data_IF_817331999394
#
_entry.id   IF_817331999394
#
_cell.length_a   1.000
_cell.length_b   1.000
_cell.length_c   1.000
_cell.angle_alpha   90.00
_cell.angle_beta   90.00
_cell.angle_gamma   90.00
#
_symmetry.space_group_name_H-M   'P 1'
#
loop_
_entity.id
_entity.type
_entity.pdbx_description
1 polymer ?
#
# COMPACT_ATOMS: atom_id res chain seq x y z
N UNK A 1 -10.48 21.18 -4.50
CA UNK A 1 -9.74 19.76 -5.33
C UNK A 1 -8.74 19.76 -5.66
N UNK A 2 -7.88 19.56 -5.29
CA UNK A 2 -6.37 19.19 -5.71
C UNK A 2 -6.02 17.92 -6.92
N UNK A 3 -5.45 18.22 -7.97
CA UNK A 3 -5.23 16.85 -9.07
C UNK A 3 -4.03 16.58 -9.14
N UNK A 4 -3.53 15.24 -9.56
CA UNK A 4 -2.69 14.79 -9.81
C UNK A 4 -2.75 13.63 -10.98
N UNK A 5 -1.98 14.37 -12.29
CA UNK A 5 -1.76 13.51 -13.40
C UNK A 5 -0.76 12.53 -13.13
N UNK A 6 -1.25 11.25 -13.92
CA UNK A 6 -0.60 10.04 -13.89
C UNK A 6 -0.66 9.65 -15.44
N UNK A 7 0.74 10.11 -16.12
CA UNK A 7 0.46 10.25 -17.43
C UNK A 7 1.36 8.70 -17.52
N UNK A 8 0.81 7.53 -18.04
CA UNK A 8 1.70 6.36 -18.33
C UNK A 8 0.92 5.92 -20.15
N UNK A 9 2.14 4.91 -20.28
CA UNK A 9 2.19 4.84 -21.94
C UNK A 9 0.86 4.36 -22.80
N UNK A 10 0.34 3.79 -21.30
CA UNK A 10 -1.03 2.51 -22.10
C UNK A 10 -2.21 3.24 -21.41
N UNK A 11 -2.24 4.00 -20.31
CA UNK A 11 -3.56 4.52 -19.56
C UNK A 11 -3.23 6.14 -18.61
N UNK A 12 -3.24 6.77 -19.40
CA UNK A 12 -3.18 7.81 -18.09
C UNK A 12 -4.24 7.65 -17.42
N UNK A 13 -4.02 8.65 -16.09
CA UNK A 13 -5.54 8.84 -15.15
C UNK A 13 -5.03 9.93 -14.31
N UNK A 14 -5.76 10.28 -13.33
CA UNK A 14 -6.03 11.53 -12.38
C UNK A 14 -6.25 10.62 -11.17
N UNK A 15 -5.62 11.43 -9.97
CA UNK A 15 -6.01 11.20 -8.87
C UNK A 15 -6.31 12.59 -8.04
N UNK A 16 -7.74 12.65 -8.02
CA UNK A 16 -8.21 13.82 -6.95
C UNK A 16 -8.30 14.01 -5.66
N UNK A 17 -7.88 14.66 -5.21
CA UNK A 17 -7.15 15.05 -2.96
C UNK A 17 -8.77 15.65 -3.26
N UNK A 18 -9.80 16.16 -2.33
CA UNK A 18 -10.43 16.67 -1.38
C UNK A 18 -12.02 16.06 -1.37
N UNK A 19 -13.02 16.80 -1.17
CA UNK A 19 -14.35 16.46 -0.82
C UNK A 19 -14.92 15.36 -1.92
N UNK A 20 -14.96 14.25 -2.37
CA UNK A 20 -15.74 13.36 -3.13
C UNK A 20 -17.04 14.09 -4.50
N UNK A 21 -16.51 14.31 -5.09
CA UNK A 21 -17.37 15.14 -6.06
C UNK A 21 -18.44 14.27 -6.44
N UNK A 22 -19.96 15.39 -7.21
CA UNK A 22 -20.51 14.26 -8.16
C UNK A 22 -19.96 13.92 -8.84
N UNK A 23 -19.92 12.01 -8.89
CA UNK A 23 -19.79 11.54 -10.05
C UNK A 23 -20.64 11.01 -11.10
N UNK A 24 -20.59 11.20 -12.42
CA UNK A 24 -21.52 11.02 -13.35
C UNK A 24 -21.30 10.16 -14.34
N UNK A 25 -22.02 9.36 -14.61
CA UNK A 25 -21.14 7.97 -15.54
C UNK A 25 -22.79 7.58 -16.28
N UNK A 26 -22.07 7.73 -17.64
CA UNK A 26 -23.13 6.70 -18.52
C UNK A 26 -23.60 5.05 -18.54
N UNK A 27 -22.36 5.02 -17.96
CA UNK A 27 -22.69 3.54 -18.12
C UNK A 27 -23.32 2.87 -16.62
N UNK A 28 -23.17 1.47 -16.41
CA UNK A 28 -23.72 1.03 -15.43
C UNK A 28 -21.90 1.44 -14.74
N UNK A 29 -23.01 1.12 -13.27
CA UNK A 29 -21.94 1.12 -12.16
C UNK A 29 -21.76 -0.15 -11.20
N UNK A 30 -20.84 -1.24 -10.63
CA UNK A 30 -21.05 -2.49 -9.78
C UNK A 30 -20.09 -1.47 -9.10
N UNK A 31 -20.35 -1.12 -7.94
CA UNK A 31 -19.64 -0.60 -6.16
C UNK A 31 -19.60 -1.66 -5.70
N UNK A 32 -18.00 -1.94 -5.37
CA UNK A 32 -17.49 -3.28 -4.51
C UNK A 32 -17.02 -2.72 -2.95
N UNK A 33 -17.77 -3.42 -2.00
CA UNK A 33 -17.15 -2.75 -0.50
C UNK A 33 -16.97 -3.88 0.57
N UNK A 34 -16.18 -3.58 1.41
CA UNK A 34 -16.33 -4.23 2.61
C UNK A 34 -17.89 -3.99 3.60
N UNK A 35 -17.94 -5.13 4.02
CA UNK A 35 -19.26 -4.96 5.30
C UNK A 35 -18.88 -3.89 6.28
N UNK A 36 -17.90 -3.55 6.74
CA UNK A 36 -17.27 -2.48 7.54
C UNK A 36 -17.56 -1.18 6.58
N UNK A 37 -16.75 -1.01 5.75
CA UNK A 37 -17.11 0.28 4.85
C UNK A 37 -18.37 0.21 4.47
N UNK A 38 -18.95 -0.41 3.87
CA UNK A 38 -20.44 -0.18 3.12
C UNK A 38 -21.79 0.15 4.49
N UNK A 39 -21.17 -0.50 5.52
CA UNK A 39 -22.13 0.48 6.82
C UNK A 39 -21.71 1.86 7.12
N UNK A 40 -20.41 2.34 6.54
CA UNK A 40 -20.13 3.96 7.32
C UNK A 40 -20.31 4.28 5.91
N UNK A 41 -19.35 4.27 4.72
CA UNK A 41 -19.53 5.43 3.54
C UNK A 41 -20.59 4.72 2.31
N UNK A 42 -21.11 3.44 2.29
CA UNK A 42 -22.09 3.76 1.20
C UNK A 42 -22.79 4.37 0.68
N UNK A 43 -23.65 5.15 1.73
CA UNK A 43 -24.89 6.20 1.84
C UNK A 43 -24.39 7.78 1.04
N UNK A 44 -23.12 7.67 1.47
CA UNK A 44 -22.47 8.92 1.23
C UNK A 44 -22.06 8.90 -0.21
N UNK A 45 -21.38 7.59 -0.81
CA UNK A 45 -20.69 7.73 -2.39
C UNK A 45 -22.19 7.45 -3.50
N UNK A 46 -23.36 6.82 -2.51
CA UNK A 46 -24.50 6.78 -3.55
C UNK A 46 -25.70 8.35 -3.67
N UNK A 47 -25.17 8.87 -2.41
CA UNK A 47 -25.87 10.63 -2.90
C UNK A 47 -24.89 11.26 -4.19
N UNK A 48 -24.17 10.68 -4.25
CA UNK A 48 -22.72 11.43 -5.36
C UNK A 48 -22.62 10.97 -6.66
N UNK A 49 -23.32 10.03 -6.51
CA UNK A 49 -22.99 8.36 -7.47
C UNK A 49 -24.18 8.45 -8.97
N UNK A 50 -23.97 9.40 -9.77
CA UNK A 50 -25.46 9.08 -10.82
C UNK A 50 -24.71 7.73 -11.80
N UNK A 51 -25.60 7.15 -12.33
CA UNK A 51 -25.23 5.96 -13.55
C UNK A 51 -26.40 5.43 -13.84
N UNK A 52 -26.01 4.71 -15.11
CA UNK A 52 -27.39 3.94 -15.91
C UNK A 52 -27.85 2.90 -14.83
N UNK A 53 -27.32 2.43 -14.33
CA UNK A 53 -27.68 1.41 -13.51
C UNK A 53 -26.57 1.26 -12.28
N UNK A 54 -27.02 1.42 -10.81
CA UNK A 54 -26.07 1.26 -9.90
C UNK A 54 -26.39 -0.14 -8.96
N UNK A 55 -25.33 -0.75 -8.97
CA UNK A 55 -25.42 -2.19 -7.94
C UNK A 55 -24.14 -2.05 -7.62
N UNK A 56 -24.75 -3.07 -5.94
CA UNK A 56 -23.43 -3.08 -4.31
C UNK A 56 -23.20 -4.36 -4.53
N UNK A 57 -21.83 -5.07 -4.47
CA UNK A 57 -21.46 -5.82 -4.10
C UNK A 57 -20.47 -6.12 -2.65
N UNK A 58 -21.29 -6.72 -1.46
CA UNK A 58 -20.28 -6.32 0.05
C UNK A 58 -20.13 -7.58 0.24
N UNK A 59 -18.19 -7.36 0.19
CA UNK A 59 -17.91 -9.13 0.50
C UNK A 59 -17.61 -8.79 1.98
N UNK A 60 -17.16 -9.44 3.13
CA UNK A 60 -16.55 -9.84 4.19
C UNK A 60 -15.29 -8.68 4.44
N UNK A 61 -15.10 -8.25 5.36
CA UNK A 61 -14.22 -7.19 5.76
C UNK A 61 -12.74 -8.18 6.58
N UNK A 62 -11.31 -7.76 5.99
CA UNK A 62 -10.61 -7.87 6.23
C UNK A 62 -9.57 -8.77 5.29
N UNK A 63 -7.66 -8.97 5.55
CA UNK A 63 -7.00 -9.43 5.07
C UNK A 63 -7.45 -10.94 4.29
N UNK A 64 -7.90 -12.11 5.30
CA UNK A 64 -8.17 -13.33 5.14
C UNK A 64 -9.11 -12.97 3.73
N UNK A 65 -9.97 -12.29 3.33
CA UNK A 65 -11.25 -12.64 2.23
C UNK A 65 -10.95 -12.10 1.36
N UNK A 66 -9.55 -11.76 0.99
CA UNK A 66 -8.43 -11.30 -0.19
C UNK A 66 -7.99 -12.51 -1.09
N UNK A 67 -9.18 -12.92 -1.34
CA UNK A 67 -8.67 -14.40 -1.96
C UNK A 67 -9.70 -15.25 -3.28
N UNK A 68 -9.36 -15.96 -3.46
CA UNK A 68 -10.44 -16.46 -4.62
C UNK A 68 -11.55 -16.45 -4.73
N UNK A 69 -12.12 -16.99 -3.39
CA UNK A 69 -13.75 -16.88 -3.23
C UNK A 69 -14.82 -15.24 -3.27
N UNK A 70 -14.20 -14.47 -2.48
CA UNK A 70 -14.48 -13.35 -2.77
C UNK A 70 -14.38 -12.69 -4.08
N UNK A 71 -13.17 -12.92 -4.77
CA UNK A 71 -13.03 -12.66 -6.52
C UNK A 71 -14.06 -13.37 -6.84
N UNK A 72 -14.77 -14.61 -6.97
CA UNK A 72 -15.63 -15.12 -7.95
C UNK A 72 -16.66 -14.64 -6.98
N UNK A 73 -17.26 -14.06 -5.90
CA UNK A 73 -18.56 -13.08 -5.71
C UNK A 73 -18.66 -11.68 -6.36
N UNK A 74 -17.33 -11.58 -6.55
CA UNK A 74 -17.61 -10.14 -7.18
C UNK A 74 -17.52 -10.13 -8.79
N UNK A 75 -16.95 -10.97 -9.25
CA UNK A 75 -17.17 -11.64 -10.94
C UNK A 75 -18.51 -11.90 -11.52
N UNK A 76 -19.54 -13.17 -10.20
CA UNK A 76 -20.99 -13.19 -9.95
C UNK A 76 -21.58 -12.19 -10.54
N UNK A 77 -21.47 -11.17 -9.18
CA UNK A 77 -22.30 -9.59 -9.26
C UNK A 77 -21.85 -9.08 -10.45
N UNK A 78 -20.52 -9.32 -11.53
CA UNK A 78 -20.94 -8.32 -12.61
C UNK A 78 -21.70 -9.17 -13.85
N UNK A 79 -21.61 -10.53 -13.48
CA UNK A 79 -22.27 -11.28 -14.80
C UNK A 79 -23.89 -11.32 -14.22
N UNK A 80 -24.57 -11.05 -13.11
CA UNK A 80 -25.29 -10.92 -12.65
C UNK A 80 -26.61 -9.23 -12.90
N UNK A 81 -25.17 -8.47 -12.82
CA UNK A 81 -26.02 -7.05 -13.21
C UNK A 81 -25.60 -7.04 -15.14
N UNK A 82 -25.15 -7.81 -15.76
CA UNK A 82 -24.66 -7.97 -16.93
C UNK A 82 -23.93 -6.83 -17.63
N UNK A 83 -22.57 -6.73 -16.82
CA UNK A 83 -21.93 -5.78 -17.54
C UNK A 83 -21.23 -6.11 -18.61
N UNK A 84 -20.92 -4.87 -19.06
CA UNK A 84 -20.35 -5.08 -20.50
C UNK A 84 -18.79 -4.51 -20.30
N UNK A 85 -17.85 -4.31 -21.54
CA UNK A 85 -16.90 -4.03 -21.98
C UNK A 85 -16.83 -2.52 -21.45
N UNK A 86 -18.13 -1.68 -22.16
CA UNK A 86 -18.20 -0.41 -21.34
C UNK A 86 -18.69 0.36 -19.58
N UNK A 87 -18.82 -1.28 -19.03
CA UNK A 87 -19.29 -0.99 -17.89
C UNK A 87 -18.08 -0.48 -16.99
N UNK A 88 -18.56 -0.30 -15.43
CA UNK A 88 -17.28 0.70 -14.84
C UNK A 88 -17.49 -0.77 -13.06
N UNK A 89 -16.35 -0.81 -12.40
CA UNK A 89 -16.45 -1.19 -11.18
C UNK A 89 -15.78 -0.07 -10.78
N UNK A 90 -16.65 0.05 -8.76
CA UNK A 90 -15.70 1.10 -7.80
C UNK A 90 -15.26 0.39 -7.10
N UNK A 91 -14.40 0.71 -5.97
CA UNK A 91 -13.89 0.07 -5.18
C UNK A 91 -13.97 1.52 -4.01
N UNK A 92 -15.06 0.59 -3.10
CA UNK A 92 -15.24 1.75 -2.50
C UNK A 92 -14.47 1.21 -0.60
N UNK A 93 -12.97 1.31 -0.33
CA UNK A 93 -12.82 0.63 0.78
C UNK A 93 -11.13 0.85 0.84
N UNK A 94 -11.00 -0.18 1.95
CA UNK A 94 -9.29 -0.12 1.82
C UNK A 94 -7.82 -0.98 0.99
N UNK A 95 -7.14 -1.42 1.17
CA UNK A 95 -6.35 -1.48 0.07
C UNK A 95 -6.28 -3.13 -0.08
N UNK A 96 -7.26 -3.71 0.67
CA UNK A 96 -7.74 -5.51 0.06
C UNK A 96 -8.78 -5.40 -1.23
N UNK A 97 -9.97 -3.74 -1.06
CA UNK A 97 -10.66 -3.92 -2.00
C UNK A 97 -10.00 -2.90 -2.91
N UNK A 98 -9.08 -2.02 -3.16
CA UNK A 98 -8.69 -1.66 -4.30
C UNK A 98 -7.92 -2.25 -5.15
N UNK A 99 -7.16 -3.98 -4.52
CA UNK A 99 -6.61 -4.46 -5.51
C UNK A 99 -7.67 -5.88 -5.92
N UNK A 100 -8.64 -6.30 -5.29
CA UNK A 100 -9.59 -7.14 -5.27
C UNK A 100 -10.31 -7.01 -6.48
N UNK A 101 -10.48 -5.44 -6.51
CA UNK A 101 -11.42 -5.01 -7.40
C UNK A 101 -10.84 -4.56 -8.64
N UNK A 102 -9.50 -3.97 -8.79
CA UNK A 102 -8.78 -4.02 -10.17
C UNK A 102 -8.32 -5.21 -10.82
N UNK A 103 -8.12 -6.07 -9.85
CA UNK A 103 -8.10 -7.34 -10.48
C UNK A 103 -8.87 -7.95 -11.06
N UNK A 104 -10.04 -8.10 -10.48
CA UNK A 104 -11.87 -8.57 -11.16
C UNK A 104 -12.17 -7.68 -12.21
N UNK A 105 -11.25 -6.12 -12.06
CA UNK A 105 -11.74 -5.75 -13.63
C UNK A 105 -10.96 -6.01 -14.59
N UNK A 106 -9.55 -6.44 -14.45
CA UNK A 106 -8.91 -6.92 -15.47
C UNK A 106 -8.86 -7.93 -16.36
N UNK A 107 -9.35 -9.17 -15.60
CA UNK A 107 -10.29 -10.03 -16.00
C UNK A 107 -11.37 -10.54 -15.96
N UNK A 108 -12.53 -9.55 -15.93
CA UNK A 108 -13.63 -9.53 -16.50
C UNK A 108 -13.43 -8.80 -18.17
N UNK A 109 -13.93 -9.43 -19.08
CA UNK A 109 -14.76 -9.06 -20.58
C UNK A 109 -13.06 -8.59 -21.21
N UNK A 110 -11.50 -9.26 -20.14
CA UNK A 110 -10.03 -9.33 -20.49
C UNK A 110 -9.71 -7.76 -20.02
N UNK A 111 -10.70 -7.14 -19.48
CA UNK A 111 -10.51 -5.76 -18.86
C UNK A 111 -11.67 -5.20 -19.40
N UNK A 112 -12.03 -4.26 -18.09
CA UNK A 112 -12.79 -3.01 -17.93
C UNK A 112 -12.52 -2.24 -17.05
N UNK A 113 -13.10 -0.86 -16.99
CA UNK A 113 -12.57 0.30 -15.95
C UNK A 113 -12.86 0.18 -15.25
N UNK A 114 -12.04 0.58 -13.85
CA UNK A 114 -12.67 0.90 -12.45
C UNK A 114 -11.86 2.14 -12.29
N UNK A 115 -12.72 2.78 -10.92
CA UNK A 115 -12.38 3.85 -10.04
C UNK A 115 -12.04 3.38 -8.62
N UNK A 116 -11.06 3.89 -7.94
CA UNK A 116 -10.92 3.54 -6.38
C UNK A 116 -11.03 4.61 -5.59
N UNK A 117 -11.94 4.61 -4.80
CA UNK A 117 -12.41 5.58 -3.46
C UNK A 117 -11.74 5.19 -2.25
N UNK A 118 -10.10 5.10 -1.72
CA UNK A 118 -9.77 4.76 -0.84
C UNK A 118 -10.25 5.22 0.50
N UNK A 119 -10.78 4.47 1.44
CA UNK A 119 -11.27 5.05 2.56
C UNK A 119 -10.24 4.60 4.31
N UNK A 120 -8.95 3.92 3.69
CA UNK A 120 -7.95 3.79 4.74
C UNK A 120 -6.73 4.79 4.58
N UNK A 121 -5.97 5.19 5.26
CA UNK A 121 -5.03 6.01 4.82
C UNK A 121 -3.43 5.58 3.76
N UNK A 122 -4.05 3.94 4.79
CA UNK A 122 -2.98 3.00 3.41
C UNK A 122 -3.01 3.06 2.18
N UNK A 123 -4.45 2.73 1.77
CA UNK A 123 -4.80 2.93 0.36
C UNK A 123 -5.16 4.34 -0.18
N UNK A 124 -5.15 5.08 0.59
CA UNK A 124 -4.75 6.65 -0.04
C UNK A 124 -3.79 7.40 -0.48
N UNK A 125 -2.47 6.90 0.49
CA UNK A 125 -1.39 7.21 -0.09
C UNK A 125 -1.04 6.28 -0.52
N UNK A 126 -1.45 4.72 -0.51
CA UNK A 126 -0.03 3.76 -1.17
C UNK A 126 -1.44 3.18 -2.14
N UNK A 127 -1.76 1.78 -1.84
CA UNK A 127 -2.67 1.10 -2.73
C UNK A 127 -3.41 1.54 -3.57
N UNK A 128 -3.94 2.27 -3.75
CA UNK A 128 -4.81 3.07 -4.72
C UNK A 128 -4.54 3.47 -5.76
N UNK A 129 -3.31 3.71 -5.92
CA UNK A 129 -2.05 4.33 -6.90
C UNK A 129 -1.12 3.31 -7.15
N UNK A 130 -0.89 3.17 -8.80
CA UNK A 130 -0.29 2.35 -9.45
C UNK A 130 0.13 1.16 -9.86
N UNK A 131 -1.87 0.59 -10.23
CA UNK A 131 -2.06 -0.31 -10.35
C UNK A 131 -1.71 -1.64 -10.24
N UNK A 132 -0.86 -2.08 -9.17
CA UNK A 132 -0.67 -3.42 -8.79
C UNK A 132 -2.36 -4.57 -8.20
N UNK A 133 -2.63 -4.99 -8.66
CA UNK A 133 -3.82 -5.42 -7.84
C UNK A 133 -3.51 -7.04 -8.11
N UNK A 134 -4.65 -7.92 -6.95
CA UNK A 134 -4.17 -8.87 -6.91
C UNK A 134 -4.97 -9.46 -5.97
N UNK A 135 -5.15 -11.10 -5.52
CA UNK A 135 -5.35 -11.47 -4.23
C UNK A 135 -4.64 -12.32 -3.33
N UNK A 136 -4.65 -12.77 -2.40
CA UNK A 136 -3.54 -13.68 -1.93
C UNK A 136 -4.19 -15.63 -2.04
N UNK A 137 -2.92 -16.25 -1.65
CA UNK A 137 -3.37 -17.63 -1.92
C UNK A 137 -2.73 -18.05 -0.96
N UNK A 138 -2.91 -19.82 -0.61
CA UNK A 138 -2.27 -20.46 0.67
C UNK A 138 -1.04 -20.33 0.59
N UNK A 139 0.10 -19.88 -0.74
CA UNK A 139 1.37 -19.79 -1.14
C UNK A 139 2.00 -18.60 -0.09
N UNK A 140 1.40 -17.62 -0.29
CA UNK A 140 1.56 -15.86 0.23
C UNK A 140 0.74 -14.93 -0.53
N UNK A 141 0.76 -13.86 0.05
CA UNK A 141 -0.10 -12.25 -0.56
C UNK A 141 0.43 -11.99 -1.53
N UNK A 142 -0.61 -11.68 -2.24
CA UNK A 142 -0.59 -10.84 -3.51
C UNK A 142 0.33 -11.66 -4.59
N UNK A 143 0.19 -12.88 -4.66
CA UNK A 143 0.88 -13.86 -5.59
C UNK A 143 0.14 -13.97 -6.78
N UNK A 144 -0.81 -13.63 -6.68
CA UNK A 144 -1.91 -13.77 -8.23
C UNK A 144 -2.72 -12.56 -8.65
N UNK A 145 -1.74 -11.93 -9.61
CA UNK A 145 -2.70 -10.65 -9.60
C UNK A 145 -2.14 -10.23 -11.24
N UNK A 146 -2.52 -8.39 -11.55
CA UNK A 146 -2.22 -7.75 -12.60
C UNK A 146 -1.72 -6.25 -12.08
N UNK A 147 -1.42 -5.41 -13.09
CA UNK A 147 -1.07 -4.18 -13.73
C UNK A 147 -1.80 -3.97 -14.48
N UNK A 148 -3.04 -3.46 -13.12
CA UNK A 148 -4.40 -2.68 -14.35
C UNK A 148 -4.67 -1.48 -13.55
N UNK A 149 -4.09 -0.37 -14.34
CA UNK A 149 -4.70 1.22 -13.80
C UNK A 149 -5.94 1.55 -13.60
N UNK A 150 -6.25 2.37 -12.76
CA UNK A 150 -7.48 2.59 -12.25
C UNK A 150 -7.70 3.83 -13.60
N UNK A 151 -9.27 4.02 -14.07
CA UNK A 151 -9.90 5.21 -14.89
C UNK A 151 -9.51 7.03 -13.96
N UNK A 152 -9.83 6.78 -12.39
CA UNK A 152 -9.93 7.70 -11.68
C UNK A 152 -9.09 6.95 -10.27
N UNK A 153 -8.84 8.26 -9.30
CA UNK A 153 -9.04 7.57 -7.75
C UNK A 153 -9.08 9.19 -7.33
N UNK A 154 -10.49 8.74 -6.32
CA UNK A 154 -10.82 9.99 -5.48
C UNK A 154 -10.39 9.71 -4.05
N UNK A 155 -9.40 10.39 -3.25
CA UNK A 155 -9.60 10.47 -1.93
C UNK A 155 -10.12 11.90 -1.73
N UNK A 156 -10.84 11.28 -0.19
CA UNK A 156 -11.65 12.48 0.69
C UNK A 156 -10.80 11.91 1.91
N UNK A 157 -10.82 12.87 2.58
CA UNK A 157 -9.94 12.85 3.80
C UNK A 157 -11.64 12.86 4.72
N UNK A 158 -12.58 12.80 4.82
CA UNK A 158 -13.86 12.58 5.48
C UNK A 158 -14.30 11.24 5.87
N UNK A 159 -13.12 10.14 4.84
CA UNK A 159 -13.73 8.85 5.33
C UNK A 159 -12.47 8.11 6.32
N UNK A 160 -11.49 9.36 6.39
CA UNK A 160 -10.25 8.97 8.17
C UNK A 160 -10.94 9.16 8.67
N UNK A 161 -12.14 9.50 9.04
CA UNK A 161 -12.84 10.15 10.56
C UNK A 161 -12.97 8.89 10.84
N UNK A 162 -13.73 7.75 10.53
CA UNK A 162 -14.22 6.69 11.05
C UNK A 162 -13.05 5.80 11.21
N UNK A 163 -11.99 6.07 10.50
CA UNK A 163 -10.80 4.94 10.39
C UNK A 163 -10.03 4.28 12.16
N UNK A 164 -9.85 3.80 12.39
CA UNK A 164 -9.57 3.17 13.27
C UNK A 164 -7.78 3.29 13.59
N UNK A 165 -7.34 4.08 14.93
CA UNK A 165 -6.17 4.52 15.55
C UNK A 165 -5.41 3.66 14.91
N UNK A 166 -5.47 2.42 15.04
CA UNK A 166 -4.29 1.51 14.39
C UNK A 166 -4.22 1.29 13.06
N UNK A 167 -5.10 1.46 12.40
CA UNK A 167 -5.19 1.22 10.75
C UNK A 167 -4.42 2.90 10.58
N UNK A 168 -5.29 3.29 11.01
CA UNK A 168 -4.62 4.88 10.55
C UNK A 168 -3.16 4.91 10.95
N UNK A 169 -2.59 4.36 12.11
CA UNK A 169 -1.01 4.35 12.49
C UNK A 169 -0.22 3.52 10.83
N UNK A 170 -1.06 2.81 10.75
CA UNK A 170 -0.12 1.19 9.34
C UNK A 170 -0.10 2.40 7.93
N UNK A 171 -1.37 3.57 8.04
CA UNK A 171 -1.12 4.16 6.79
C UNK A 171 0.41 5.24 7.22
N UNK A 172 0.90 5.81 8.27
CA UNK A 172 1.45 6.86 8.65
C UNK A 172 3.26 5.87 8.05
N UNK A 173 3.31 4.72 8.55
CA UNK A 173 4.06 3.81 8.58
C UNK A 173 4.47 3.95 6.76
N UNK A 174 3.57 3.75 5.91
CA UNK A 174 4.23 4.04 4.70
C UNK A 174 4.49 5.33 4.45
N UNK A 175 3.72 6.27 4.71
CA UNK A 175 4.12 7.41 4.34
C UNK A 175 5.32 8.12 4.95
N UNK A 176 6.12 7.42 6.19
CA UNK A 176 7.03 7.07 6.44
C UNK A 176 8.50 6.78 5.72
N UNK A 177 8.42 5.61 5.26
CA UNK A 177 8.80 5.02 4.10
C UNK A 177 8.69 5.58 2.90
N UNK A 178 8.34 6.39 2.38
CA UNK A 178 8.34 7.63 0.86
C UNK A 178 8.91 8.60 1.05
N UNK A 179 8.91 9.00 2.53
CA UNK A 179 9.49 9.96 3.12
C UNK A 179 11.29 10.03 3.20
N UNK A 180 11.49 8.89 3.81
CA UNK A 180 12.51 8.68 4.04
C UNK A 180 13.66 8.10 2.87
N UNK A 181 12.52 7.53 1.62
CA UNK A 181 13.69 6.80 0.37
C UNK A 181 13.35 8.10 -0.56
N UNK A 182 12.52 8.93 -0.49
CA UNK A 182 12.72 10.39 -1.71
C UNK A 182 12.26 11.47 -1.28
N UNK A 183 12.34 11.74 -0.24
CA UNK A 183 11.34 13.15 0.16
C UNK A 183 11.90 13.59 1.42
N UNK A 184 13.30 14.17 1.19
CA UNK A 184 13.79 14.49 3.06
C UNK A 184 12.79 15.94 3.27
N UNK A 185 12.34 16.75 2.44
CA UNK A 185 11.55 17.35 2.45
C UNK A 185 9.91 17.18 3.58
N UNK A 186 9.53 16.21 3.10
CA UNK A 186 8.70 15.66 3.75
C UNK A 186 8.90 15.15 4.91
N UNK A 187 10.00 14.28 5.29
CA UNK A 187 10.80 14.39 6.38
C UNK A 187 11.02 15.46 7.68
N UNK A 188 11.19 16.59 7.03
CA UNK A 188 11.16 17.63 7.92
C UNK A 188 9.58 17.97 8.30
N UNK A 189 8.81 18.06 7.19
CA UNK A 189 7.74 18.69 7.68
C UNK A 189 6.89 17.78 8.32
N UNK A 190 7.51 16.20 8.76
CA UNK A 190 6.50 15.23 9.71
C UNK A 190 7.07 15.23 11.12
N UNK A 191 8.67 15.91 11.28
CA UNK A 191 9.10 15.92 12.33
C UNK A 191 8.78 17.66 13.15
N UNK A 192 8.37 18.33 11.88
CA UNK A 192 8.06 20.13 12.55
C UNK A 192 6.54 20.20 13.39
N UNK A 193 5.85 19.66 12.03
CA UNK A 193 4.51 20.00 12.42
C UNK A 193 3.53 18.59 12.90
N UNK A 194 2.23 18.80 13.82
CA UNK A 194 1.62 17.88 13.99
C UNK A 194 0.86 17.77 12.56
N UNK A 195 0.42 15.97 12.75
CA UNK A 195 0.12 15.81 11.29
C UNK A 195 -1.09 16.13 11.11
N UNK A 196 -2.18 16.52 12.52
CA UNK A 196 -3.50 16.92 12.36
C UNK A 196 -3.23 18.60 11.23
N UNK A 197 -2.38 19.32 11.10
CA UNK A 197 -2.43 20.48 11.00
C UNK A 197 -2.20 20.39 10.06
N UNK A 198 -1.71 19.12 8.64
CA UNK A 198 -0.78 18.97 7.85
C UNK A 198 -1.16 17.58 7.16
N UNK A 199 -2.24 16.80 7.66
CA UNK A 199 -2.60 15.77 7.47
C UNK A 199 -2.58 16.37 5.72
N UNK A 200 -3.75 16.65 4.91
CA UNK A 200 -4.01 17.27 3.73
C UNK A 200 -2.64 17.25 2.62
N UNK A 201 -1.47 18.18 3.26
CA UNK A 201 -0.31 18.24 2.79
C UNK A 201 0.74 16.92 2.47
N UNK A 202 0.62 16.42 3.39
CA UNK A 202 1.47 15.28 3.61
C UNK A 202 0.99 14.25 2.88
N UNK A 203 -0.72 13.64 2.74
CA UNK A 203 -1.19 13.28 1.58
C UNK A 203 -0.88 12.98 0.11
N UNK A 204 -0.91 14.65 0.25
CA UNK A 204 -1.16 15.41 -1.50
C UNK A 204 0.70 14.85 -1.59
N UNK A 205 1.54 15.00 -1.14
CA UNK A 205 3.16 14.63 -1.03
C UNK A 205 3.36 13.35 -1.68
N UNK A 206 2.98 12.23 -0.50
CA UNK A 206 2.86 11.25 -0.71
C UNK A 206 2.34 10.35 -1.80
N UNK A 207 1.57 11.00 -2.33
CA UNK A 207 0.64 10.84 -4.04
C UNK A 207 1.61 11.28 -4.51
N UNK A 208 1.89 12.38 -4.64
CA UNK A 208 3.06 12.54 -5.47
C UNK A 208 4.05 11.76 -5.84
N UNK A 209 4.74 11.62 -4.46
CA UNK A 209 6.35 10.72 -4.30
C UNK A 209 5.72 9.58 -4.81
N UNK A 210 4.66 8.92 -5.25
CA UNK A 210 4.43 7.81 -5.83
C UNK A 210 3.74 7.96 -7.33
N UNK A 211 3.30 8.54 -7.62
CA UNK A 211 2.93 9.08 -8.84
C UNK A 211 4.28 9.48 -9.97
N UNK A 212 5.59 10.27 -9.08
CA UNK A 212 6.68 9.99 -9.67
C UNK A 212 7.22 8.62 -10.12
N UNK A 213 7.21 8.24 -9.14
CA UNK A 213 8.13 6.46 -8.85
C UNK A 213 7.04 5.63 -9.93
N UNK A 214 5.62 5.34 -10.02
CA UNK A 214 5.25 4.97 -10.88
C UNK A 214 5.05 5.17 -12.60
N UNK A 215 5.35 6.47 -12.68
CA UNK A 215 5.76 7.37 -13.88
C UNK A 215 6.91 6.74 -14.66
N UNK A 216 8.03 6.86 -14.04
CA UNK A 216 9.05 6.33 -14.22
C UNK A 216 9.38 4.86 -14.23
N UNK A 217 8.43 4.22 -13.50
CA UNK A 217 9.15 2.45 -13.34
C UNK A 217 7.35 2.28 -13.16
N UNK A 218 6.59 1.89 -14.09
CA UNK A 218 5.24 1.31 -13.70
C UNK A 218 5.23 -0.17 -13.01
N UNK A 219 6.01 -1.14 -13.75
CA UNK A 219 6.16 -2.72 -13.49
C UNK A 219 7.59 -2.91 -12.42
N UNK A 220 7.86 -1.94 -11.61
CA UNK A 220 8.72 -2.47 -10.17
C UNK A 220 10.02 -2.63 -11.00
N UNK A 221 11.06 -2.55 -12.04
CA UNK A 221 12.19 -2.81 -11.75
C UNK A 221 13.45 -2.21 -11.55
N UNK A 222 13.20 -0.57 -11.65
CA UNK A 222 14.32 0.12 -10.97
C UNK A 222 13.77 0.96 -9.70
N UNK A 223 13.47 2.18 -10.06
CA UNK A 223 13.15 2.85 -8.59
C UNK A 223 11.89 2.79 -7.79
N UNK A 224 11.03 1.84 -8.64
CA UNK A 224 9.83 1.75 -7.62
C UNK A 224 10.12 0.49 -6.89
N UNK A 225 10.94 0.04 -6.61
CA UNK A 225 12.34 -1.14 -6.01
C UNK A 225 11.98 -0.37 -4.25
N UNK A 226 12.58 0.92 -4.52
CA UNK A 226 12.47 1.98 -3.56
C UNK A 226 11.13 2.20 -2.14
N UNK A 227 9.75 1.73 -3.02
CA UNK A 227 8.48 1.56 -2.15
C UNK A 227 8.84 0.19 -1.33
N UNK A 228 9.63 -0.64 -1.43
CA UNK A 228 9.80 -1.77 -0.53
C UNK A 228 10.86 -1.72 0.50
N UNK A 229 11.34 -0.11 0.75
CA UNK A 229 12.14 0.01 2.31
C UNK A 229 11.41 -0.88 3.44
N UNK A 230 12.11 -1.48 4.11
CA UNK A 230 11.11 -2.18 5.69
C UNK A 230 10.67 -3.47 4.83
N UNK A 231 10.47 -3.66 4.19
CA UNK A 231 9.78 -4.64 3.40
C UNK A 231 9.95 -5.93 3.60
N UNK A 232 11.43 -6.24 3.20
CA UNK A 232 11.97 -7.52 3.21
C UNK A 232 12.36 -8.25 4.61
N UNK A 233 12.39 -7.50 5.36
CA UNK A 233 12.14 -8.10 7.13
C UNK A 233 10.52 -7.72 7.66
N UNK A 234 10.16 -6.82 7.19
CA UNK A 234 8.50 -7.08 7.43
C UNK A 234 7.80 -8.73 6.86
N UNK A 235 7.88 -8.53 5.74
CA UNK A 235 6.85 -9.96 5.47
C UNK A 235 7.62 -10.98 6.25
N UNK A 236 9.21 -11.19 6.14
CA UNK A 236 9.51 -12.06 7.27
C UNK A 236 8.65 -12.17 8.74
N UNK A 237 8.04 -11.44 9.35
CA UNK A 237 7.75 -10.77 10.25
C UNK A 237 6.23 -11.11 10.12
N UNK A 238 5.66 -10.49 8.83
CA UNK A 238 4.57 -11.20 8.68
C UNK A 238 4.21 -12.42 8.41
N UNK A 239 4.85 -13.30 7.94
CA UNK A 239 5.09 -14.81 7.93
C UNK A 239 5.31 -15.33 8.97
N UNK A 240 6.52 -15.10 10.24
CA UNK A 240 6.43 -15.70 11.09
C UNK A 240 5.46 -15.70 12.21
N UNK A 241 4.55 -14.34 12.08
CA UNK A 241 3.47 -14.23 12.85
C UNK A 241 2.08 -14.76 12.24
N UNK A 242 2.01 -15.28 11.24
CA UNK A 242 1.11 -15.70 10.55
C UNK A 242 0.03 -15.10 10.00
N UNK A 243 0.34 -13.33 10.10
CA UNK A 243 -0.26 -12.56 9.45
C UNK A 243 -0.99 -12.22 9.96
N UNK A 244 -1.48 -12.43 11.22
CA UNK A 244 -2.54 -12.18 12.58
C UNK A 244 -2.05 -11.48 13.43
N UNK A 245 -0.77 -11.25 14.03
CA UNK A 245 -0.36 -9.98 15.24
C UNK A 245 -0.37 -9.33 14.65
N UNK A 246 0.19 -8.90 13.31
CA UNK A 246 0.55 -7.20 13.13
C UNK A 246 -0.44 -7.04 11.98
N UNK A 247 -0.66 -5.50 11.60
CA UNK A 247 -0.88 -5.23 10.69
C UNK A 247 0.01 -5.07 9.75
N UNK A 248 -0.16 -4.82 8.37
CA UNK A 248 1.19 -4.75 7.14
C UNK A 248 1.69 -3.35 7.63
N UNK A 249 1.41 -2.06 7.96
CA UNK A 249 2.02 -1.02 8.35
C UNK A 249 3.02 -0.88 9.29
N UNK A 250 2.41 -1.98 10.42
CA UNK A 250 3.18 -2.09 11.60
C UNK A 250 4.46 -3.42 11.58
N UNK A 251 4.32 -4.00 10.47
CA UNK A 251 5.46 -5.17 10.12
C UNK A 251 6.35 -4.15 9.61
N UNK A 252 5.60 -3.29 8.29
CA UNK A 252 6.61 -2.60 7.78
C UNK A 252 7.53 -1.53 8.25
N UNK A 253 6.89 -1.00 9.97
CA UNK A 253 7.55 0.14 10.54
C UNK A 253 8.75 -0.92 11.84
N UNK A 254 8.16 -2.27 12.01
CA UNK A 254 9.81 -2.90 12.46
C UNK A 254 10.60 -3.27 11.97
N UNK A 255 10.46 -3.27 10.11
CA UNK A 255 10.84 -3.72 9.02
C UNK A 255 11.95 -3.14 8.77
N UNK A 256 11.51 -1.84 8.59
CA UNK A 256 12.18 -0.38 8.71
C UNK A 256 13.56 -0.34 9.34
N UNK A 257 13.18 -0.53 10.85
CA UNK A 257 14.02 -0.41 11.80
C UNK A 257 14.89 -0.97 11.92
N UNK A 258 14.90 -2.52 11.77
CA UNK A 258 15.79 -3.45 10.93
C UNK A 258 16.77 -2.71 9.81
N UNK A 259 15.81 -2.44 9.03
CA UNK A 259 16.77 -2.13 7.86
C UNK A 259 17.66 -0.91 7.88
N UNK A 260 17.01 0.23 8.92
CA UNK A 260 18.01 1.05 9.80
C UNK A 260 19.26 0.68 10.33
N UNK A 261 18.87 -0.62 11.40
CA UNK A 261 20.23 -1.18 11.82
C UNK A 261 21.17 -1.29 10.71
N UNK A 262 20.98 -2.15 9.72
CA UNK A 262 21.30 -2.60 8.34
C UNK A 262 22.11 -1.87 8.03
N UNK A 263 21.46 -0.54 7.49
CA UNK A 263 21.95 0.42 6.82
C UNK A 263 23.05 1.17 7.70
N UNK A 264 23.17 1.36 9.00
CA UNK A 264 24.23 1.84 10.31
C UNK A 264 24.90 1.11 10.17
N UNK A 265 24.99 0.30 10.19
CA UNK A 265 26.43 -1.33 10.39
C UNK A 265 26.90 -1.11 8.86
N UNK A 266 26.51 -0.97 8.05
CA UNK A 266 27.08 -0.67 6.55
C UNK A 266 27.23 1.07 6.15
N UNK A 267 27.20 1.90 7.02
CA UNK A 267 27.75 3.13 6.83
C UNK A 267 26.98 3.64 5.99
N UNK A 268 25.45 3.23 5.63
CA UNK A 268 24.58 4.11 4.62
C UNK A 268 23.96 5.26 5.18
N UNK A 269 23.98 4.80 6.73
CA UNK A 269 23.45 6.38 7.33
C UNK A 269 24.19 6.52 8.42
N UNK A 270 24.37 7.60 9.06
CA UNK A 270 25.09 8.67 9.90
C UNK A 270 24.52 8.42 10.84
N UNK A 271 24.51 8.04 12.22
CA UNK A 271 23.56 8.02 13.36
C UNK A 271 22.96 8.53 14.00
N UNK A 272 23.45 10.21 13.70
CA UNK A 272 22.50 11.49 13.55
C UNK A 272 21.56 11.01 12.57
N UNK A 273 21.53 10.08 11.62
CA UNK A 273 20.12 10.54 10.53
C UNK A 273 19.26 9.01 11.04
N UNK A 274 20.01 7.58 11.54
CA UNK A 274 19.47 6.93 12.08
C UNK A 274 18.58 7.31 13.55
N UNK A 275 18.83 7.83 14.52
CA UNK A 275 18.33 8.70 15.40
C UNK A 275 16.91 9.38 14.72
N UNK A 276 17.34 10.50 14.05
CA UNK A 276 16.04 11.14 13.13
C UNK A 276 14.43 10.70 12.77
N UNK A 277 15.07 8.89 12.10
CA UNK A 277 14.28 8.14 11.97
C UNK A 277 13.52 7.05 13.11
N UNK A 278 14.32 7.45 13.96
CA UNK A 278 13.86 6.15 14.99
C UNK A 278 12.97 7.18 15.68
N UNK A 279 13.11 8.64 15.79
CA UNK A 279 12.55 9.48 16.50
C UNK A 279 10.98 9.79 15.88
N UNK A 280 11.23 9.74 14.63
CA UNK A 280 10.04 9.96 13.54
C UNK A 280 9.28 8.62 13.97
N UNK A 281 9.37 7.51 13.80
CA UNK A 281 9.07 6.33 14.33
C UNK A 281 7.99 6.39 15.97
N UNK A 282 8.99 6.78 16.87
CA UNK A 282 8.60 7.27 17.70
C UNK A 282 7.27 8.15 18.10
N UNK A 283 7.38 9.25 17.17
CA UNK A 283 6.48 10.42 16.91
C UNK A 283 5.30 10.04 17.02
N UNK A 284 4.83 8.95 16.05
CA UNK A 284 3.47 8.40 15.32
C UNK A 284 3.32 6.74 15.83
N UNK A 285 3.91 6.91 17.54
CA UNK A 285 4.11 5.12 17.61
C UNK A 285 3.74 4.32 17.19
N UNK A 286 4.70 4.30 16.26
CA UNK A 286 5.07 3.11 15.78
C UNK A 286 5.94 2.25 15.73
N UNK A 287 6.87 2.06 17.62
CA UNK A 287 7.72 1.18 17.86
C UNK A 287 6.96 0.17 18.58
N UNK A 288 6.49 -0.96 17.73
CA UNK A 288 6.32 -2.28 18.28
C UNK A 288 7.10 -3.22 19.07
N UNK A 289 6.93 -3.72 20.24
CA UNK A 289 7.50 -4.92 20.37
C UNK A 289 7.63 -6.00 19.61
N UNK A 290 8.58 -6.50 19.36
CA UNK A 290 8.80 -7.56 18.72
C UNK A 290 10.25 -8.50 18.89
N UNK A 291 10.14 -9.67 18.82
CA UNK A 291 11.57 -10.60 19.19
C UNK A 291 11.39 -11.33 18.09
N UNK A 292 12.60 -11.78 17.57
CA UNK A 292 12.93 -13.24 16.66
C UNK A 292 12.95 -13.98 17.82
N UNK A 293 12.00 -15.26 17.57
CA UNK A 293 12.12 -16.58 18.18
C UNK A 293 13.07 -17.39 17.57
N UNK A 294 13.72 -17.92 16.40
CA UNK A 294 15.17 -18.50 16.35
C UNK A 294 15.94 -17.79 14.85
N UNK A 295 16.50 -17.21 15.01
CA UNK A 295 17.20 -16.13 14.39
C UNK A 295 17.57 -17.15 12.79
N UNK A 296 17.85 -18.40 12.72
CA UNK A 296 18.39 -19.17 12.24
C UNK A 296 16.81 -19.19 10.86
N UNK A 297 15.96 -19.57 11.35
CA UNK A 297 14.95 -19.69 10.43
C UNK A 297 14.49 -17.98 10.00
N UNK A 298 13.93 -17.15 10.82
CA UNK A 298 14.19 -15.98 10.26
C UNK A 298 14.79 -15.72 9.09
N UNK A 299 16.28 -15.85 9.01
CA UNK A 299 17.30 -15.57 8.09
C UNK A 299 16.65 -16.08 6.55
N UNK A 300 16.16 -17.28 6.95
CA UNK A 300 15.82 -18.49 5.94
C UNK A 300 14.68 -17.92 5.15
N UNK A 301 13.67 -17.18 6.24
CA UNK A 301 12.94 -16.48 5.61
C UNK A 301 12.96 -15.47 4.58
N UNK A 302 13.46 -14.91 5.15
CA UNK A 302 14.21 -13.50 4.18
C UNK A 302 14.44 -14.01 2.75
N UNK A 303 15.03 -15.53 2.66
CA UNK A 303 15.04 -15.72 0.90
C UNK A 303 13.82 -15.76 0.35
N UNK A 304 12.65 -16.19 0.92
CA UNK A 304 11.24 -16.50 0.68
C UNK A 304 10.56 -15.64 0.16
N UNK A 305 10.70 -14.38 0.14
CA UNK A 305 9.93 -13.37 -0.34
C UNK A 305 10.52 -12.88 -2.21
N UNK A 306 11.32 -13.27 -2.15
CA UNK A 306 11.88 -13.20 -3.37
C UNK A 306 12.29 -15.01 -4.65
N UNK A 307 11.46 -14.87 -5.84
CA UNK A 307 11.74 -15.74 -7.01
C UNK A 307 13.14 -14.76 -7.60
N UNK A 308 14.34 -15.15 -6.51
CA UNK A 308 15.80 -14.70 -7.40
C UNK A 308 16.23 -16.02 -7.65
N UNK A 309 16.67 -15.98 -9.27
CA UNK A 309 16.93 -16.92 -9.54
C UNK A 309 18.59 -17.46 -8.88
N UNK A 310 19.22 -16.17 -8.24
CA UNK A 310 20.76 -16.23 -8.22
C UNK A 310 20.53 -16.53 -6.82
N UNK A 311 19.24 -16.75 -5.41
CA UNK A 311 19.66 -17.02 -4.80
C UNK A 311 19.98 -16.12 -3.05
N UNK A 312 19.89 -14.72 -3.75
CA UNK A 312 20.33 -13.56 -3.06
C UNK A 312 19.52 -12.41 -2.86
N UNK A 313 19.52 -12.26 -0.95
CA UNK A 313 18.73 -11.36 -0.48
C UNK A 313 18.90 -9.87 -1.33
N UNK A 314 17.72 -9.25 -1.34
CA UNK A 314 18.62 -7.88 -1.90
C UNK A 314 17.28 -7.23 -0.73
N UNK A 315 18.20 -6.18 -0.14
CA UNK A 315 17.48 -5.14 0.79
C UNK A 315 17.35 -3.86 0.47
N UNK A 316 16.01 -3.25 0.51
CA UNK A 316 16.03 -1.56 0.40
C UNK A 316 16.76 -0.76 1.66
N UNK A 317 17.74 -0.28 1.36
CA UNK A 317 18.29 0.58 2.63
C UNK A 317 18.19 1.47 2.21
N UNK A 318 17.96 2.68 3.48
CA UNK A 318 17.55 4.09 3.19
C UNK A 318 19.92 4.61 3.07
N UNK A 319 20.26 5.96 2.52
CA UNK A 319 21.41 5.95 2.05
C UNK A 319 21.49 7.89 2.20
N UNK A 320 21.51 7.84 3.61
CA UNK A 320 21.06 9.12 3.88
C UNK A 320 19.17 9.20 4.21
N UNK A 321 19.04 10.41 4.07
CA UNK A 321 17.63 10.08 4.26
C UNK A 321 16.86 11.46 2.78
N UNK A 322 16.30 11.09 2.15
CA UNK A 322 15.51 11.11 1.17
C UNK A 322 15.95 10.73 -0.14
N UNK A 323 16.94 9.28 0.24
CA UNK A 323 17.64 8.13 -0.99
C UNK A 323 17.68 7.27 -0.57
N UNK A 324 17.42 6.12 -1.12
CA UNK A 324 18.31 4.50 -0.86
C UNK A 324 19.10 4.20 -1.95
N UNK A 325 19.60 3.00 -1.34
CA UNK A 325 20.10 2.13 -2.18
C UNK A 325 19.37 0.40 -2.11
N UNK A 326 20.24 -0.46 -3.09
CA UNK A 326 19.66 -1.77 -3.27
C UNK A 326 20.50 -2.61 -3.12
N UNK A 327 21.09 -3.24 -1.52
CA UNK A 327 21.69 -3.43 -1.46
C UNK A 327 21.81 -5.17 -1.30
N UNK A 328 22.76 -6.01 -2.32
CA UNK A 328 22.51 -7.33 -2.08
C UNK A 328 24.23 -7.77 -1.75
N UNK A 329 24.49 -8.85 -1.71
CA UNK A 329 25.47 -9.26 -1.36
C UNK A 329 26.22 -9.22 0.41
N UNK A 330 25.37 -8.66 0.55
CA UNK A 330 26.01 -8.48 2.43
C UNK A 330 26.10 -9.45 2.79
N UNK A 331 27.68 -9.96 3.38
CA UNK A 331 27.93 -11.04 4.03
C UNK A 331 27.02 -11.14 5.19
N UNK A 332 26.50 -12.73 5.22
CA UNK A 332 25.53 -13.18 6.27
C UNK A 332 25.74 -13.32 7.27
N UNK A 333 27.22 -12.76 8.24
CA UNK A 333 27.50 -12.20 9.38
C UNK A 333 26.99 -11.14 9.68
N UNK A 334 27.20 -10.25 9.26
CA UNK A 334 25.87 -8.85 9.45
C UNK A 334 24.98 -9.15 9.48
N UNK A 335 24.28 -9.56 8.48
CA UNK A 335 22.48 -9.75 8.46
C UNK A 335 22.26 -10.81 9.92
N UNK A 336 23.30 -11.45 10.38
CA UNK A 336 22.97 -12.32 11.69
C UNK A 336 22.72 -11.45 12.82
N UNK A 337 23.80 -10.47 12.77
CA UNK A 337 24.13 -9.34 14.01
C UNK A 337 22.98 -8.57 13.93
N UNK A 338 22.65 -7.84 12.82
CA UNK A 338 21.66 -7.55 13.15
C UNK A 338 20.19 -8.29 13.65
N UNK A 339 19.85 -9.48 13.26
CA UNK A 339 19.21 -10.09 13.61
C UNK A 339 19.38 -10.74 15.19
N UNK A 340 20.30 -10.59 15.88
CA UNK A 340 20.90 -11.02 17.05
C UNK A 340 20.22 -9.86 18.41
N UNK A 341 20.05 -8.05 17.67
CA UNK A 341 19.52 -7.23 18.89
C UNK A 341 18.12 -7.56 18.29
N UNK A 342 17.67 -8.09 17.70
CA UNK A 342 15.84 -8.52 18.12
C UNK A 342 15.87 -9.71 18.15
N UNK A 343 16.42 -10.21 18.92
CA UNK A 343 16.50 -12.12 19.06
C UNK A 343 15.83 -11.69 20.80
#
# INVERSE_FOLDING_TARGET
MQEILIPLKEKSYKVFLGELPEIELKQKALIISDSIVAGLHLSYLLERLKALEVRVCVIESGEKYKNFHSLERILNSAFEMQLNRHSLMIALGGGVISDMVGFASSIYFRGIDFINIPTTLLSQVDASVGGKTGINTPYGKNLIGSFHQPKAVYIDLSFLKTLEKREFQAGVAEIIKMAVCFDKNLVETLEMKDLKDCLEEVIFQSVYIKAQVVMQDEKEQNIRVGLNYGHTFGHAIEKETDYERFLHGEAIAIGMRMANDLALSLGMLTLKEYERIENLLKKFDLIFHYKITDIQKFYERLFLDKKSEDKTIKFILPKGIGAFEVASHIPKETILKVLEKWH
#
